data_IF_452716818569
#
_entry.id   IF_452716818569
#
_cell.length_a   1.000
_cell.length_b   1.000
_cell.length_c   1.000
_cell.angle_alpha   90.00
_cell.angle_beta   90.00
_cell.angle_gamma   90.00
#
_symmetry.space_group_name_H-M   'P 1'
#
loop_
_entity.id
_entity.type
_entity.pdbx_description
1 polymer ?
#
# COMPACT_ATOMS: atom_id res chain seq x y z
N UNK A 1 17.58 7.51 20.17
CA UNK A 1 17.71 6.72 21.01
C UNK A 1 19.13 6.54 21.45
N UNK A 2 19.65 6.35 22.71
CA UNK A 2 20.96 5.90 22.87
C UNK A 2 21.25 4.61 23.03
N UNK A 3 22.25 3.77 22.88
CA UNK A 3 22.45 2.53 23.03
C UNK A 3 22.03 1.87 24.58
N UNK A 4 21.84 2.66 25.16
CA UNK A 4 20.91 2.20 26.50
C UNK A 4 19.64 1.90 26.60
N UNK A 5 18.84 2.91 25.71
CA UNK A 5 17.54 2.55 25.16
C UNK A 5 17.19 1.09 24.37
N UNK A 6 18.64 0.77 23.37
CA UNK A 6 18.20 -0.48 22.35
C UNK A 6 18.41 -1.43 23.65
N UNK A 7 19.21 -1.56 24.58
CA UNK A 7 19.77 -2.77 25.30
C UNK A 7 18.37 -3.09 26.14
N UNK A 8 17.76 -2.26 26.94
CA UNK A 8 16.60 -2.37 27.76
C UNK A 8 15.24 -2.61 26.87
N UNK A 9 14.94 -2.22 25.38
CA UNK A 9 14.21 -2.58 24.83
C UNK A 9 14.69 -4.16 24.34
N UNK A 10 16.00 -5.00 23.58
CA UNK A 10 15.98 -6.24 24.18
C UNK A 10 15.86 -6.90 24.77
N UNK A 11 16.04 -6.44 26.05
CA UNK A 11 15.55 -7.28 27.54
C UNK A 11 14.43 -7.58 27.82
N UNK A 12 13.19 -6.66 27.27
CA UNK A 12 12.00 -6.62 27.65
C UNK A 12 11.53 -7.03 26.88
N UNK A 13 11.69 -6.77 24.97
CA UNK A 13 11.51 -8.37 24.12
C UNK A 13 11.63 -9.41 24.32
N UNK A 14 13.05 -9.79 24.94
CA UNK A 14 13.12 -11.46 25.56
C UNK A 14 12.53 -12.14 26.64
N UNK A 15 11.66 -11.00 27.77
CA UNK A 15 10.51 -11.70 29.15
C UNK A 15 9.50 -11.73 28.45
N UNK A 16 9.37 -10.64 27.45
CA UNK A 16 7.48 -11.23 27.03
C UNK A 16 7.59 -12.21 25.68
N UNK A 17 8.87 -12.31 25.09
CA UNK A 17 8.77 -13.53 24.01
C UNK A 17 8.97 -14.72 24.89
N UNK A 18 9.06 -14.94 26.15
CA UNK A 18 9.44 -15.98 27.26
C UNK A 18 8.23 -16.22 27.85
N UNK A 19 7.49 -15.64 28.17
CA UNK A 19 5.72 -15.59 28.38
C UNK A 19 4.93 -16.15 27.16
N UNK A 20 5.18 -15.62 26.14
CA UNK A 20 4.36 -15.86 24.93
C UNK A 20 4.52 -17.45 24.63
N UNK A 21 5.95 -17.95 24.81
CA UNK A 21 6.17 -19.57 24.94
C UNK A 21 5.59 -20.65 25.42
N UNK A 22 4.73 -20.00 26.23
CA UNK A 22 4.51 -21.16 27.24
C UNK A 22 2.71 -21.69 26.87
N UNK A 23 2.18 -20.77 26.11
CA UNK A 23 0.34 -21.09 25.77
C UNK A 23 0.53 -22.00 24.15
N UNK A 24 -0.36 -23.32 24.53
CA UNK A 24 -0.39 -24.14 22.84
C UNK A 24 -1.91 -23.57 22.53
N UNK A 25 -2.00 -23.69 21.02
CA UNK A 25 -3.46 -23.04 20.66
C UNK A 25 -3.48 -23.12 19.13
N UNK A 26 -4.17 -23.87 18.56
CA UNK A 26 -3.93 -24.36 17.23
C UNK A 26 -4.10 -24.46 15.97
N UNK A 27 -4.02 -24.86 14.76
CA UNK A 27 -4.24 -24.36 13.58
C UNK A 27 -5.47 -24.97 12.46
N UNK A 28 -5.83 -24.42 11.02
CA UNK A 28 -6.31 -25.21 9.80
C UNK A 28 -6.49 -23.88 9.11
N UNK A 29 -6.18 -24.55 8.17
CA UNK A 29 -6.92 -24.72 6.58
C UNK A 29 -8.07 -23.42 6.02
N UNK A 30 -7.77 -22.70 5.09
CA UNK A 30 -7.23 -23.50 3.47
C UNK A 30 -8.45 -23.08 2.43
N UNK A 31 -7.81 -22.27 1.11
CA UNK A 31 -8.50 -22.82 -0.11
C UNK A 31 -9.23 -21.55 -0.61
N UNK A 32 -9.42 -21.19 -2.17
CA UNK A 32 -8.91 -21.35 -3.53
C UNK A 32 -9.08 -20.19 -4.23
N UNK A 33 -8.16 -20.55 -5.59
CA UNK A 33 -8.16 -19.43 -6.91
C UNK A 33 -9.50 -20.17 -7.45
N UNK A 34 -9.91 -19.02 -8.75
CA UNK A 34 -10.75 -19.36 -9.55
C UNK A 34 -10.28 -18.43 -10.84
N UNK A 35 -10.30 -18.88 -11.82
CA UNK A 35 -10.76 -18.58 -13.19
C UNK A 35 -11.23 -18.05 -14.12
N UNK A 36 -11.24 -17.05 -14.50
CA UNK A 36 -11.47 -16.45 -15.90
C UNK A 36 -11.49 -16.24 -17.11
N UNK A 37 -11.55 -16.62 -18.13
CA UNK A 37 -11.26 -15.81 -19.45
C UNK A 37 -12.46 -15.43 -20.15
N UNK A 38 -11.70 -13.95 -20.83
CA UNK A 38 -12.82 -13.44 -22.23
C UNK A 38 -12.37 -11.97 -22.64
N UNK A 39 -12.22 -12.18 -23.73
CA UNK A 39 -11.59 -10.84 -24.62
C UNK A 39 -12.47 -9.83 -24.50
N UNK A 40 -12.45 -8.56 -24.33
CA UNK A 40 -12.89 -7.24 -25.04
C UNK A 40 -12.33 -6.09 -24.90
N UNK A 41 -12.03 -5.26 -26.39
CA UNK A 41 -11.82 -4.03 -25.85
C UNK A 41 -12.50 -3.63 -25.94
N UNK A 42 -12.53 -2.70 -24.43
CA UNK A 42 -14.00 -1.72 -23.86
C UNK A 42 -13.14 -0.55 -23.54
N UNK A 43 -12.99 1.03 -24.07
CA UNK A 43 -12.65 1.96 -23.54
C UNK A 43 -14.06 1.82 -22.65
N UNK A 44 -14.12 1.84 -21.39
CA UNK A 44 -15.41 2.11 -20.71
C UNK A 44 -14.93 3.58 -19.88
N UNK A 45 -15.83 4.60 -20.50
CA UNK A 45 -16.18 5.56 -19.56
C UNK A 45 -17.10 5.27 -18.30
N UNK A 46 -16.68 4.35 -17.29
CA UNK A 46 -17.49 3.88 -16.12
C UNK A 46 -17.74 5.29 -15.39
N UNK A 47 -19.05 5.83 -15.20
CA UNK A 47 -19.38 6.36 -13.70
C UNK A 47 -19.34 5.04 -12.41
N UNK A 48 -18.71 5.81 -11.46
CA UNK A 48 -18.52 4.88 -10.14
C UNK A 48 -19.88 3.46 -10.23
N UNK A 49 -19.60 2.63 -10.34
CA UNK A 49 -19.83 1.42 -9.72
C UNK A 49 -20.16 1.00 -8.35
N UNK A 50 -20.50 1.28 -7.57
CA UNK A 50 -21.25 1.34 -6.24
C UNK A 50 -20.67 -0.15 -5.48
N UNK A 51 -20.93 -1.36 -5.92
CA UNK A 51 -20.34 -2.61 -5.46
C UNK A 51 -19.33 -3.35 -5.34
N UNK A 52 -18.16 -2.53 -5.54
CA UNK A 52 -16.78 -2.86 -5.92
C UNK A 52 -15.67 -2.26 -5.08
N UNK A 53 -15.81 -3.69 -3.60
CA UNK A 53 -14.80 -2.44 -2.63
C UNK A 53 -13.69 -1.36 -2.87
N UNK A 54 -14.11 -0.28 -2.82
CA UNK A 54 -13.55 0.89 -3.38
C UNK A 54 -12.57 1.11 -2.20
N UNK A 55 -11.29 1.61 -2.28
CA UNK A 55 -10.71 2.64 -1.63
C UNK A 55 -11.82 3.82 -1.12
N UNK A 56 -11.96 3.94 -0.08
CA UNK A 56 -12.99 4.99 1.15
C UNK A 56 -12.43 5.88 0.87
N UNK A 57 -12.58 6.80 -0.77
CA UNK A 57 -12.11 7.94 -1.15
C UNK A 57 -13.79 8.55 -0.05
N UNK A 58 -13.37 9.15 0.30
CA UNK A 58 -14.80 9.95 0.91
C UNK A 58 -15.35 10.70 -0.04
N UNK A 59 -16.78 10.45 -0.28
CA UNK A 59 -17.82 11.00 -1.55
C UNK A 59 -17.28 12.63 -1.69
N UNK A 60 -16.87 13.44 -1.39
CA UNK A 60 -16.42 14.67 -1.45
C UNK A 60 -15.20 14.99 -2.00
N UNK A 61 -13.92 14.03 -1.77
CA UNK A 61 -12.88 13.69 -2.36
C UNK A 61 -12.91 13.14 -3.80
N UNK A 62 -13.98 12.09 -4.21
CA UNK A 62 -14.09 11.63 -5.62
C UNK A 62 -14.65 13.01 -6.52
N UNK A 63 -15.63 13.98 -6.12
CA UNK A 63 -16.27 14.80 -6.54
C UNK A 63 -14.97 16.04 -7.10
N UNK A 64 -13.77 15.80 -6.24
CA UNK A 64 -12.96 17.09 -7.17
C UNK A 64 -11.19 16.25 -7.77
N UNK A 65 -11.21 15.16 -7.47
CA UNK A 65 -10.52 14.12 -8.31
C UNK A 65 -11.55 13.57 -9.92
N UNK A 66 -10.39 13.29 -10.84
CA UNK A 66 -10.97 12.38 -11.44
C UNK A 66 -9.94 11.45 -12.01
N UNK A 67 -10.00 10.15 -13.13
CA UNK A 67 -9.34 9.04 -13.37
C UNK A 67 -9.20 8.69 -14.78
N UNK A 68 -8.24 8.22 -15.40
CA UNK A 68 -8.07 7.98 -16.66
C UNK A 68 -7.20 6.61 -16.76
N UNK A 69 -7.89 5.30 -16.77
CA UNK A 69 -7.64 4.23 -16.64
C UNK A 69 -7.27 3.95 -18.27
N UNK A 70 -6.40 2.41 -18.17
CA UNK A 70 -6.23 1.48 -19.69
C UNK A 70 -5.55 0.28 -19.37
N UNK A 71 -6.47 -0.94 -19.52
CA UNK A 71 -5.96 -2.31 -19.35
C UNK A 71 -5.04 -2.79 -20.49
N UNK A 72 -4.23 -3.37 -20.39
CA UNK A 72 -3.34 -3.90 -21.11
C UNK A 72 -3.11 -5.65 -20.72
N UNK A 73 -2.70 -6.75 -21.32
CA UNK A 73 -2.75 -7.86 -21.31
C UNK A 73 -1.57 -8.33 -22.13
N UNK A 74 -0.60 -9.21 -21.79
CA UNK A 74 0.43 -9.80 -22.23
C UNK A 74 0.45 -11.19 -21.75
N UNK A 75 1.03 -12.55 -22.93
CA UNK A 75 0.87 -13.50 -22.53
C UNK A 75 2.20 -13.69 -23.27
N UNK A 76 2.65 -14.94 -22.49
CA UNK A 76 4.04 -15.63 -22.89
C UNK A 76 3.83 -16.49 -24.22
N UNK A 77 5.00 -17.31 -24.59
CA UNK A 77 4.72 -18.31 -25.69
C UNK A 77 3.65 -19.76 -25.06
N UNK A 78 3.54 -20.66 -25.50
CA UNK A 78 2.25 -21.78 -25.51
C UNK A 78 3.52 -22.55 -24.87
N UNK A 79 4.22 -22.92 -25.09
CA UNK A 79 5.52 -23.47 -24.24
C UNK A 79 6.29 -22.83 -23.23
N UNK A 80 6.71 -23.64 -22.49
CA UNK A 80 7.13 -23.31 -21.18
C UNK A 80 8.85 -23.14 -21.38
N UNK A 81 9.59 -22.34 -21.96
CA UNK A 81 11.14 -22.30 -21.78
C UNK A 81 11.64 -20.89 -20.69
N UNK A 82 12.18 -21.29 -19.85
CA UNK A 82 12.66 -20.34 -18.71
C UNK A 82 14.10 -19.41 -19.03
N UNK A 83 14.12 -20.14 -20.77
CA UNK A 83 15.32 -19.40 -20.52
C UNK A 83 15.16 -17.98 -21.69
N UNK A 84 14.13 -18.31 -22.04
CA UNK A 84 13.69 -16.95 -23.10
C UNK A 84 12.71 -15.88 -22.60
N UNK A 85 13.11 -15.16 -22.16
CA UNK A 85 12.07 -13.72 -21.88
C UNK A 85 11.33 -13.23 -22.86
N UNK A 86 10.16 -12.30 -22.90
CA UNK A 86 9.89 -11.13 -23.83
C UNK A 86 9.21 -10.22 -22.89
N UNK A 87 10.11 -9.20 -23.65
CA UNK A 87 9.43 -7.59 -22.70
C UNK A 87 9.15 -6.83 -23.75
N UNK A 88 8.83 -5.77 -23.03
CA UNK A 88 8.03 -4.81 -23.73
C UNK A 88 7.83 -3.47 -23.01
N UNK A 89 7.50 -2.16 -23.41
CA UNK A 89 7.16 -0.99 -23.01
C UNK A 89 5.89 -0.52 -23.45
N UNK A 90 4.96 -0.78 -22.44
CA UNK A 90 3.26 0.25 -23.07
C UNK A 90 3.20 1.20 -22.57
N UNK A 91 2.74 2.43 -23.66
CA UNK A 91 2.40 3.78 -23.44
C UNK A 91 0.74 3.87 -22.77
N UNK A 92 0.78 4.58 -22.27
CA UNK A 92 -0.40 4.96 -21.73
C UNK A 92 -0.58 6.52 -22.04
N UNK A 93 -1.47 7.19 -22.98
CA UNK A 93 -1.76 8.10 -23.02
C UNK A 93 -2.91 9.32 -22.83
N UNK A 94 -3.04 9.77 -21.91
CA UNK A 94 -3.52 10.56 -21.32
C UNK A 94 -3.87 12.30 -21.88
N UNK A 95 -5.06 12.91 -21.41
CA UNK A 95 -5.06 14.57 -21.49
C UNK A 95 -5.74 14.41 -20.33
N UNK A 96 -4.85 15.52 -19.82
CA UNK A 96 -5.52 16.15 -18.18
C UNK A 96 -6.64 17.23 -19.06
N UNK A 97 -7.83 17.79 -18.35
CA UNK A 97 -8.50 18.54 -18.70
C UNK A 97 -8.03 20.21 -17.97
N UNK A 98 -7.84 21.15 -18.86
CA UNK A 98 -7.77 22.72 -18.21
C UNK A 98 -8.53 23.11 -16.13
N UNK A 99 -7.30 23.46 -16.42
CA UNK A 99 -7.95 23.85 -14.95
C UNK A 99 -7.51 22.64 -13.51
N UNK A 100 -7.17 21.18 -14.21
CA UNK A 100 -6.78 20.38 -13.45
C UNK A 100 -5.03 20.06 -13.73
N UNK A 101 -4.64 19.62 -13.18
CA UNK A 101 -3.26 19.07 -12.65
C UNK A 101 -3.53 17.38 -12.63
N UNK A 102 -2.41 16.90 -12.80
CA UNK A 102 -1.18 15.36 -12.49
C UNK A 102 -1.46 15.02 -10.73
N UNK A 103 -1.77 13.90 -10.22
CA UNK A 103 -1.61 13.88 -8.76
C UNK A 103 -1.07 12.90 -9.04
N UNK A 104 -1.05 11.79 -9.39
CA UNK A 104 -0.50 10.38 -9.01
C UNK A 104 -0.76 9.36 -9.83
N UNK A 105 -0.03 8.11 -10.17
CA UNK A 105 -0.64 7.21 -10.46
C UNK A 105 -0.85 5.89 -9.68
N UNK A 106 -1.53 5.10 -10.39
CA UNK A 106 -1.63 3.22 -9.82
C UNK A 106 -1.69 2.52 -11.08
N UNK A 107 -0.71 1.37 -10.75
CA UNK A 107 -0.63 0.16 -11.23
C UNK A 107 -1.02 -1.23 -10.51
N UNK A 108 -2.22 -1.07 -11.22
CA UNK A 108 -2.98 -2.50 -10.78
C UNK A 108 -2.59 -3.94 -11.56
N UNK A 109 -1.89 -5.10 -11.34
CA UNK A 109 -1.99 -6.65 -11.70
C UNK A 109 -3.50 -6.98 -11.47
N UNK A 110 -3.89 -7.37 -12.47
CA UNK A 110 -5.09 -7.83 -13.07
C UNK A 110 -4.70 -9.73 -12.89
N UNK A 111 -4.02 -10.00 -13.03
CA UNK A 111 -3.79 -11.68 -13.68
C UNK A 111 -1.86 -11.14 -13.80
N UNK A 112 -1.09 -12.51 -12.93
CA UNK A 112 -0.43 -12.26 -13.35
C UNK A 112 0.47 -14.07 -12.68
N UNK A 113 1.20 -14.42 -13.74
CA UNK A 113 1.89 -15.70 -13.78
C UNK A 113 3.40 -15.82 -13.57
N UNK A 114 3.71 -16.12 -12.49
CA UNK A 114 5.42 -16.36 -11.79
C UNK A 114 6.19 -16.94 -12.93
N UNK A 115 7.56 -16.85 -13.98
CA UNK A 115 8.21 -15.13 -13.17
C UNK A 115 7.21 -14.58 -14.48
N UNK A 116 7.12 -12.79 -13.43
CA UNK A 116 7.20 -11.30 -14.11
C UNK A 116 7.81 -10.29 -13.61
N UNK A 117 8.21 -9.66 -14.66
CA UNK A 117 8.63 -8.00 -13.83
C UNK A 117 6.77 -7.11 -14.15
N UNK A 118 6.79 -6.39 -13.82
CA UNK A 118 5.91 -4.99 -13.92
C UNK A 118 6.50 -3.61 -13.17
N UNK A 119 6.87 -2.78 -14.01
CA UNK A 119 7.55 -1.86 -13.10
C UNK A 119 6.69 -0.45 -13.96
N UNK A 120 6.70 1.23 -13.80
CA UNK A 120 6.64 2.14 -14.31
C UNK A 120 7.76 2.80 -14.49
N UNK A 121 8.32 2.91 -15.78
CA UNK A 121 9.54 3.41 -16.34
C UNK A 121 9.39 4.81 -15.96
N UNK A 122 8.22 5.30 -16.59
CA UNK A 122 8.06 7.02 -16.92
C UNK A 122 6.88 7.21 -16.12
N UNK A 123 6.79 8.43 -15.43
CA UNK A 123 5.13 8.83 -14.84
C UNK A 123 5.15 10.28 -15.16
N UNK A 124 4.04 11.36 -14.93
CA UNK A 124 4.06 12.34 -15.36
C UNK A 124 4.53 12.93 -13.77
N UNK A 125 4.95 14.00 -13.49
CA UNK A 125 5.66 14.51 -12.45
C UNK A 125 4.12 14.99 -11.95
N UNK A 126 4.13 14.93 -10.23
CA UNK A 126 2.64 15.57 -9.76
C UNK A 126 2.67 17.15 -10.11
N UNK A 127 1.63 17.71 -10.45
CA UNK A 127 1.40 19.12 -11.28
C UNK A 127 1.26 19.14 -12.65
N UNK A 128 1.80 18.17 -13.00
CA UNK A 128 1.40 18.24 -14.53
C UNK A 128 -0.07 18.26 -15.50
N UNK A 129 0.24 18.94 -16.42
CA UNK A 129 -1.17 19.73 -17.28
C UNK A 129 -0.82 18.80 -18.55
N UNK A 130 -1.95 19.31 -19.32
CA UNK A 130 -2.14 18.70 -20.48
C UNK A 130 -2.19 17.19 -21.16
N UNK A 131 -1.40 17.07 -22.25
CA UNK A 131 -1.31 15.51 -22.57
C UNK A 131 0.15 14.94 -22.12
N UNK A 132 -0.19 13.89 -21.54
CA UNK A 132 0.91 13.21 -20.66
C UNK A 132 0.86 11.56 -21.21
N UNK A 133 1.75 10.93 -20.86
CA UNK A 133 2.10 9.72 -20.73
C UNK A 133 2.56 9.13 -19.75
N UNK A 134 2.22 7.49 -19.14
CA UNK A 134 2.82 6.40 -18.37
C UNK A 134 3.17 5.46 -19.13
N UNK A 135 4.84 5.17 -18.78
CA UNK A 135 5.14 3.92 -19.62
C UNK A 135 5.60 3.12 -18.75
N UNK A 136 4.87 2.00 -19.24
CA UNK A 136 4.90 0.40 -18.29
C UNK A 136 6.08 -0.61 -18.90
N UNK A 137 6.87 -0.64 -18.11
CA UNK A 137 7.54 -2.02 -18.91
C UNK A 137 7.01 -3.37 -18.10
N UNK A 138 7.29 -4.24 -18.80
CA UNK A 138 6.66 -5.95 -18.50
C UNK A 138 7.83 -6.73 -19.14
N UNK A 139 8.24 -7.67 -18.57
CA UNK A 139 8.82 -8.74 -18.69
C UNK A 139 8.12 -10.25 -18.41
N UNK A 140 8.38 -11.05 -18.97
CA UNK A 140 7.45 -12.30 -18.89
C UNK A 140 8.49 -13.45 -19.54
N UNK A 141 8.59 -14.45 -18.82
CA UNK A 141 9.60 -15.83 -18.95
C UNK A 141 8.95 -16.89 -19.24
N UNK A 142 9.09 -17.98 -20.10
CA UNK A 142 8.11 -18.92 -20.64
C UNK A 142 6.85 -18.58 -20.87
N UNK A 143 5.62 -19.33 -20.41
CA UNK A 143 4.47 -19.07 -20.00
C UNK A 143 3.67 -18.61 -19.42
N UNK A 144 4.88 -17.57 -19.16
CA UNK A 144 4.20 -16.17 -17.79
C UNK A 144 2.80 -15.69 -18.69
N UNK A 145 2.43 -14.64 -17.77
CA UNK A 145 1.24 -13.79 -18.14
C UNK A 145 1.13 -12.43 -16.95
N UNK A 146 1.12 -11.37 -17.85
CA UNK A 146 0.60 -10.06 -16.80
C UNK A 146 -0.67 -9.71 -17.63
N UNK A 147 -1.52 -9.63 -17.12
CA UNK A 147 -2.84 -8.46 -17.20
C UNK A 147 -2.95 -7.61 -15.93
N UNK A 148 -3.01 -6.09 -16.28
CA UNK A 148 -2.63 -4.83 -15.22
C UNK A 148 -3.54 -3.76 -16.04
N UNK A 149 -3.88 -2.99 -15.21
CA UNK A 149 -4.44 -1.60 -15.40
C UNK A 149 -3.45 -0.78 -14.90
N UNK A 150 -3.00 0.52 -15.89
CA UNK A 150 -3.03 2.18 -15.40
C UNK A 150 -3.92 2.98 -15.05
N UNK A 151 -3.70 3.48 -14.15
CA UNK A 151 -4.56 4.29 -13.73
C UNK A 151 -3.84 5.76 -13.92
N UNK A 152 -4.48 6.84 -14.13
CA UNK A 152 -3.57 8.49 -13.77
C UNK A 152 -4.78 9.19 -13.31
N UNK A 153 -4.45 9.77 -12.01
CA UNK A 153 -5.26 10.48 -11.22
C UNK A 153 -4.93 12.06 -11.33
N UNK A 154 -6.30 12.85 -11.61
CA UNK A 154 -5.72 14.43 -11.24
C UNK A 154 -6.61 15.09 -10.62
N UNK A 155 -6.41 16.31 -10.19
CA UNK A 155 -7.33 17.25 -9.39
C UNK A 155 -7.45 18.24 -9.96
N UNK A 156 -8.19 19.19 -8.91
CA UNK A 156 -8.09 20.80 -9.92
C UNK A 156 -6.72 21.41 -9.13
N UNK A 157 -6.12 22.37 -9.99
CA UNK A 157 -5.12 23.12 -9.79
C UNK A 157 -4.81 23.98 -8.35
N UNK A 158 -6.00 24.34 -8.12
CA UNK A 158 -6.42 25.13 -7.05
C UNK A 158 -6.52 24.30 -5.58
N UNK A 159 -7.01 23.36 -5.81
CA UNK A 159 -7.27 22.38 -4.31
C UNK A 159 -6.21 21.68 -4.30
N UNK A 160 -6.01 21.20 -2.21
CA UNK A 160 -4.95 21.08 -2.17
C UNK A 160 -5.04 19.13 -2.59
N UNK A 161 -4.00 18.64 -3.04
CA UNK A 161 -3.81 17.09 -3.32
C UNK A 161 -4.75 16.58 -2.67
N UNK A 162 -5.92 15.57 -2.72
CA UNK A 162 -6.77 14.76 -2.06
C UNK A 162 -5.95 13.92 -0.85
N UNK A 163 -6.48 13.54 0.48
CA UNK A 163 -5.61 13.07 1.13
C UNK A 163 -5.83 11.47 0.64
N UNK A 164 -4.52 10.62 0.22
CA UNK A 164 -4.98 9.52 0.17
C UNK A 164 -5.30 7.98 1.06
N UNK A 165 -6.06 7.52 1.09
CA UNK A 165 -5.59 6.41 2.18
C UNK A 165 -6.04 5.32 2.02
N UNK A 166 -4.81 4.24 2.57
CA UNK A 166 -4.43 3.32 2.08
C UNK A 166 -5.06 2.01 3.14
N UNK A 167 -6.17 1.45 3.07
CA UNK A 167 -7.16 0.62 4.34
C UNK A 167 -5.79 -1.04 4.42
N UNK A 168 -5.29 -0.92 5.10
CA UNK A 168 -4.32 -2.06 5.54
C UNK A 168 -5.11 -3.55 5.14
N UNK A 169 -4.72 -4.78 4.41
CA UNK A 169 -5.42 -5.47 3.79
C UNK A 169 -6.14 -5.44 3.33
N UNK A 170 -6.86 -4.10 2.39
CA UNK A 170 -7.53 -4.28 0.99
C UNK A 170 -6.81 -4.60 -0.06
N UNK A 171 -7.93 -4.82 -1.17
CA UNK A 171 -6.42 -5.51 -2.30
C UNK A 171 -6.02 -4.79 -2.49
N UNK A 172 -4.51 -5.57 -2.78
CA UNK A 172 -3.33 -4.49 -3.48
C UNK A 172 -2.99 -3.60 -2.86
N UNK A 173 -3.41 -3.02 -1.20
CA UNK A 173 -2.94 -1.99 -0.42
C UNK A 173 -0.97 -1.82 -0.08
N UNK A 174 -0.55 -3.10 -0.52
CA UNK A 174 0.96 -2.85 -0.54
C UNK A 174 1.78 -2.56 -1.53
N UNK A 175 0.90 -2.76 -2.76
CA UNK A 175 1.90 -2.17 -4.02
C UNK A 175 1.37 -1.07 -3.90
N UNK A 176 0.14 -0.16 -3.76
CA UNK A 176 -0.32 0.86 -3.73
C UNK A 176 0.49 1.62 -2.66
N UNK A 177 0.70 1.08 -1.44
CA UNK A 177 1.61 1.77 -0.81
C UNK A 177 3.28 2.07 -1.02
N UNK A 178 3.29 0.89 -1.62
CA UNK A 178 5.11 1.28 -2.04
C UNK A 178 4.62 2.16 -3.48
N UNK A 179 4.09 2.18 -4.18
CA UNK A 179 3.55 3.11 -5.35
C UNK A 179 3.60 4.42 -4.94
N UNK A 180 3.12 4.26 -3.76
CA UNK A 180 2.85 5.94 -3.31
C UNK A 180 3.97 6.68 -2.80
N UNK A 181 5.06 5.91 -1.48
CA UNK A 181 6.49 6.09 -1.24
C UNK A 181 7.09 6.34 -2.60
N UNK A 182 7.04 5.44 -3.22
CA UNK A 182 8.16 5.66 -4.76
C UNK A 182 7.59 7.07 -5.27
N UNK A 183 6.67 7.54 -5.67
CA UNK A 183 5.72 8.71 -6.04
C UNK A 183 5.74 10.24 -5.08
N UNK A 184 6.76 9.75 -3.75
CA UNK A 184 6.72 10.72 -2.82
C UNK A 184 5.33 11.15 -2.81
N UNK A 185 4.15 11.08 -2.70
CA UNK A 185 2.83 11.68 -2.34
C UNK A 185 2.49 11.33 -0.70
N UNK A 186 1.74 12.30 -0.28
CA UNK A 186 1.50 12.36 1.14
C UNK A 186 -0.11 11.05 1.01
N UNK A 187 0.21 10.52 2.04
CA UNK A 187 -0.67 9.35 2.02
C UNK A 187 -1.26 8.39 3.62
N UNK A 188 -2.26 8.12 3.91
CA UNK A 188 -2.00 7.76 5.37
C UNK A 188 -2.62 5.91 5.42
N UNK A 189 -1.92 5.46 5.63
CA UNK A 189 -2.30 4.07 5.87
C UNK A 189 -2.69 3.81 7.21
N UNK A 190 -4.04 2.69 6.44
CA UNK A 190 -5.29 2.81 7.85
C UNK A 190 -5.20 1.35 7.95
N UNK A 191 -5.21 0.83 9.39
CA UNK A 191 -5.30 -0.30 9.94
C UNK A 191 -7.13 0.39 10.91
N UNK A 192 -8.07 -0.52 10.42
CA UNK A 192 -9.51 -0.51 11.23
C UNK A 192 -9.76 -1.58 11.76
N UNK A 193 -10.74 -1.35 12.60
CA UNK A 193 -11.07 -2.65 13.48
C UNK A 193 -10.38 -3.18 14.75
N UNK A 194 -10.70 -4.45 15.38
CA UNK A 194 -10.02 -4.90 16.22
C UNK A 194 -8.67 -4.82 16.37
N UNK A 195 -8.12 -5.23 15.45
CA UNK A 195 -6.30 -5.03 14.71
C UNK A 195 -6.08 -3.84 15.44
N UNK A 196 -6.38 -2.73 14.81
CA UNK A 196 -6.12 -1.26 15.02
C UNK A 196 -5.50 -0.84 16.36
N UNK A 197 -6.58 -1.43 17.32
CA UNK A 197 -6.82 -0.81 19.01
C UNK A 197 -5.53 -2.02 19.36
N UNK A 198 -5.23 -3.52 18.69
CA UNK A 198 -4.07 -4.57 19.39
C UNK A 198 -3.00 -3.74 19.09
N UNK A 199 -2.79 -3.72 17.73
CA UNK A 199 -1.61 -2.70 17.50
C UNK A 199 -1.22 -1.53 18.32
N UNK A 200 -1.96 -0.40 17.95
CA UNK A 200 -2.08 0.75 18.96
C UNK A 200 -1.77 0.17 20.71
N UNK A 201 -2.52 -0.72 20.81
CA UNK A 201 -1.86 -1.07 22.55
C UNK A 201 -0.60 -1.50 22.52
N UNK A 202 0.02 -1.99 21.68
CA UNK A 202 1.32 -3.04 21.55
C UNK A 202 2.46 -1.01 21.59
N UNK A 203 2.07 -0.93 20.42
CA UNK A 203 2.59 0.17 20.16
C UNK A 203 3.31 1.13 20.98
N UNK A 204 1.80 1.38 21.63
CA UNK A 204 2.12 2.04 22.82
C UNK A 204 2.94 1.46 24.39
N UNK A 205 3.05 0.43 24.25
CA UNK A 205 4.03 -0.23 25.61
C UNK A 205 5.10 -0.10 25.16
N UNK A 206 5.68 -0.01 24.28
CA UNK A 206 7.28 0.48 23.60
C UNK A 206 7.36 1.45 23.48
N UNK A 207 6.13 2.51 23.32
CA UNK A 207 6.90 3.76 22.61
C UNK A 207 6.29 4.87 23.73
N UNK A 208 6.25 4.45 25.24
CA UNK A 208 6.21 5.32 26.58
C UNK A 208 5.34 6.64 26.01
N UNK A 209 4.83 6.78 25.11
CA UNK A 209 4.09 7.59 24.31
C UNK A 209 2.58 8.41 25.22
N UNK A 210 2.49 9.19 24.56
CA UNK A 210 0.91 10.10 24.53
C UNK A 210 -0.41 8.78 24.09
N UNK A 211 -1.45 9.07 25.07
CA UNK A 211 -2.81 8.07 24.77
C UNK A 211 -2.94 7.99 23.24
N UNK A 212 -3.15 8.90 22.78
CA UNK A 212 -3.31 9.29 21.41
C UNK A 212 -2.34 9.74 20.43
N UNK A 213 -1.28 9.70 20.45
CA UNK A 213 -0.34 9.82 19.56
C UNK A 213 0.74 9.49 20.09
N UNK A 214 1.82 9.05 18.80
CA UNK A 214 3.29 8.96 19.05
C UNK A 214 3.79 9.39 17.74
N UNK A 215 4.46 10.40 18.26
CA UNK A 215 5.42 11.60 17.42
C UNK A 215 6.70 11.14 17.24
N UNK A 216 6.81 10.75 15.32
CA UNK A 216 8.08 10.59 14.83
C UNK A 216 8.03 9.26 14.09
N UNK A 217 8.68 9.09 13.45
CA UNK A 217 9.20 7.65 12.75
C UNK A 217 9.93 6.64 13.36
N UNK A 218 11.22 7.42 13.95
CA UNK A 218 11.62 6.56 14.63
C UNK A 218 11.23 5.94 16.07
N UNK A 219 9.92 6.49 16.40
CA UNK A 219 8.89 5.92 17.81
C UNK A 219 8.30 4.82 17.25
N UNK A 220 7.77 5.16 16.27
CA UNK A 220 6.75 4.37 15.36
C UNK A 220 7.58 3.09 15.43
N UNK A 221 8.15 3.32 14.20
CA UNK A 221 9.25 1.85 13.42
C UNK A 221 9.66 1.38 14.42
N UNK A 222 10.65 1.84 15.71
CA UNK A 222 10.68 1.18 16.59
C UNK A 222 10.03 0.21 17.26
N UNK A 223 8.57 0.76 17.49
CA UNK A 223 8.06 0.35 18.21
C UNK A 223 7.05 -1.02 17.43
N UNK A 224 6.74 -0.81 15.76
CA UNK A 224 6.18 -1.59 14.89
C UNK A 224 7.08 -2.43 14.91
N UNK A 225 8.46 -2.16 14.26
CA UNK A 225 9.55 -3.48 14.56
C UNK A 225 9.67 -4.21 15.71
N UNK A 226 9.48 -3.54 17.00
CA UNK A 226 9.71 -4.55 18.02
C UNK A 226 8.07 -5.55 18.59
N UNK A 227 6.84 -4.57 17.79
CA UNK A 227 5.99 -5.74 17.83
C UNK A 227 5.74 -6.86 16.72
N UNK A 228 6.32 -6.71 15.43
CA UNK A 228 6.79 -7.51 14.47
C UNK A 228 7.70 -8.70 14.96
N UNK A 229 8.81 -8.62 15.90
CA UNK A 229 9.34 -9.65 16.68
C UNK A 229 9.26 -10.24 17.81
N UNK A 230 8.83 -9.46 18.37
CA UNK A 230 7.12 -9.92 19.55
C UNK A 230 6.27 -10.87 19.42
N UNK A 231 5.32 -10.86 18.17
CA UNK A 231 4.19 -11.34 17.94
C UNK A 231 3.83 -12.47 16.50
N UNK A 232 5.30 -13.00 16.58
CA UNK A 232 5.42 -14.05 15.83
C UNK A 232 4.30 -15.38 16.47
N UNK A 233 3.82 -15.32 17.44
CA UNK A 233 3.04 -16.23 18.13
C UNK A 233 1.33 -16.21 18.45
N UNK A 234 0.82 -15.84 17.20
CA UNK A 234 -0.86 -15.64 17.73
C UNK A 234 -1.47 -16.05 16.39
N UNK A 235 -1.04 -15.32 15.02
CA UNK A 235 -1.90 -15.08 14.11
C UNK A 235 -1.12 -15.08 12.70
N UNK A 236 -0.51 -16.04 12.18
CA UNK A 236 0.17 -15.92 10.64
C UNK A 236 0.07 -14.96 9.70
N UNK A 237 -1.80 -14.63 9.33
CA UNK A 237 -2.11 -13.51 8.67
C UNK A 237 -2.19 -12.17 8.72
N UNK A 238 -2.01 -12.33 9.97
CA UNK A 238 -1.98 -10.30 10.93
C UNK A 238 -0.55 -10.17 10.80
N UNK A 239 0.60 -11.34 11.00
CA UNK A 239 2.42 -11.11 10.97
C UNK A 239 2.38 -11.09 9.18
N UNK A 240 1.82 -11.86 8.70
CA UNK A 240 1.63 -10.63 6.98
C UNK A 240 1.77 -9.56 6.81
N UNK A 241 0.28 -9.11 7.32
CA UNK A 241 0.32 -7.36 6.52
C UNK A 241 1.22 -6.72 7.54
N UNK A 242 1.55 -7.09 8.92
CA UNK A 242 2.25 -5.97 9.49
C UNK A 242 3.77 -6.13 9.28
N UNK A 243 4.57 -7.43 8.64
CA UNK A 243 5.57 -7.29 7.77
C UNK A 243 5.42 -6.53 6.60
N UNK A 244 4.35 -6.60 5.85
CA UNK A 244 4.57 -5.33 4.75
C UNK A 244 4.38 -3.54 4.90
N UNK A 245 3.28 -3.53 5.97
CA UNK A 245 3.45 -2.70 6.76
C UNK A 245 4.79 -2.20 7.45
N UNK A 246 5.68 -2.64 8.05
CA UNK A 246 6.80 -2.11 7.98
C UNK A 246 7.78 -2.05 7.55
N UNK A 247 7.53 -3.14 6.31
CA UNK A 247 8.05 -3.05 5.08
C UNK A 247 8.16 -1.34 4.23
N UNK A 248 6.98 -0.76 3.83
CA UNK A 248 6.44 0.42 3.55
C UNK A 248 6.24 1.37 4.19
N UNK A 249 6.61 1.47 5.53
CA UNK A 249 7.30 2.81 6.55
C UNK A 249 8.44 2.45 6.32
N UNK A 250 9.03 1.63 6.70
CA UNK A 250 10.78 1.30 6.34
C UNK A 250 11.15 1.86 4.89
N UNK A 251 10.39 1.69 3.61
CA UNK A 251 11.13 2.22 2.44
C UNK A 251 10.72 3.98 2.91
N UNK A 252 9.33 4.27 3.44
CA UNK A 252 9.40 5.95 3.50
C UNK A 252 10.35 6.52 4.41
N UNK A 253 10.59 6.06 5.09
CA UNK A 253 11.86 6.42 6.22
C UNK A 253 12.98 6.87 5.13
N UNK A 254 13.33 5.42 4.00
CA UNK A 254 14.61 5.61 3.34
C UNK A 254 14.18 6.91 2.31
N UNK A 255 13.29 6.63 1.61
CA UNK A 255 12.64 8.06 0.79
C UNK A 255 12.67 9.65 1.21
N UNK A 256 12.86 9.33 3.11
CA UNK A 256 13.18 10.70 3.40
C UNK A 256 11.48 11.08 3.97
N UNK A 257 10.56 10.63 4.01
CA UNK A 257 9.26 10.95 4.20
C UNK A 257 9.18 11.12 5.91
N UNK A 258 8.21 11.88 6.71
CA UNK A 258 8.10 11.70 7.91
C UNK A 258 6.55 11.15 7.82
N UNK A 259 6.23 10.40 8.89
CA UNK A 259 5.03 9.49 9.35
C UNK A 259 4.93 9.66 10.26
N UNK A 260 3.57 9.98 11.52
CA UNK A 260 2.93 9.95 12.25
C UNK A 260 1.79 9.09 12.49
N UNK A 261 1.80 8.03 13.55
CA UNK A 261 0.75 7.60 13.91
C UNK A 261 -0.21 7.93 14.66
N UNK A 262 -1.55 8.01 14.56
CA UNK A 262 -2.53 8.83 15.52
C UNK A 262 -3.79 7.36 15.52
N UNK A 263 -4.31 7.38 16.83
CA UNK A 263 -4.84 6.21 16.85
C UNK A 263 -6.80 7.00 17.21
N UNK A 264 -7.36 6.61 16.82
CA UNK A 264 -8.84 7.58 16.59
C UNK A 264 -9.94 6.19 17.12
N UNK A 265 -10.43 6.77 18.31
CA UNK A 265 -11.53 5.77 19.30
C UNK A 265 -12.44 6.10 18.29
N UNK A 266 -13.19 4.58 17.87
CA UNK A 266 -14.25 4.83 17.58
C UNK A 266 -15.54 5.04 18.08
N UNK A 267 -17.16 5.40 17.73
CA UNK A 267 -17.81 5.69 18.62
C UNK A 267 -18.45 4.00 19.41
N UNK A 268 -18.55 3.29 18.60
CA UNK A 268 -18.96 1.84 19.05
C UNK A 268 -17.96 1.15 19.22
N UNK A 269 -18.03 0.02 20.02
CA UNK A 269 -17.36 -0.58 21.24
C UNK A 269 -16.29 -1.47 20.39
N UNK A 270 -15.90 -1.65 19.35
CA UNK A 270 -14.91 -2.33 19.13
C UNK A 270 -14.26 -1.53 17.70
N UNK A 271 -14.02 -0.62 17.07
CA UNK A 271 -13.90 -0.78 16.06
C UNK A 271 -12.91 0.85 15.93
N UNK A 272 -12.00 0.89 16.48
CA UNK A 272 -11.08 1.97 16.21
C UNK A 272 -10.16 2.12 14.85
N UNK A 273 -9.48 3.47 14.45
CA UNK A 273 -8.77 3.48 13.73
C UNK A 273 -7.57 3.71 13.76
N UNK A 274 -6.21 3.03 13.32
CA UNK A 274 -5.24 3.52 13.53
C UNK A 274 -4.89 3.94 12.01
N UNK A 275 -4.37 5.33 12.33
CA UNK A 275 -3.77 5.82 10.87
C UNK A 275 -2.33 6.13 10.92
N UNK A 276 -1.31 6.30 10.01
CA UNK A 276 -0.21 6.20 9.55
C UNK A 276 0.16 7.69 8.54
N UNK A 277 -0.05 8.42 9.56
CA UNK A 277 0.19 9.44 8.28
C UNK A 277 1.51 9.87 7.65
N UNK A 278 2.28 9.70 6.08
CA UNK A 278 3.22 9.39 5.66
C UNK A 278 2.87 10.89 4.48
N UNK A 279 4.30 11.45 5.13
CA UNK A 279 4.14 13.00 4.54
C UNK A 279 5.58 12.97 3.96
N UNK A 280 5.81 12.78 2.48
CA UNK A 280 6.98 12.87 2.08
C UNK A 280 7.63 14.35 1.38
N UNK A 281 6.56 15.60 1.61
CA UNK A 281 7.34 16.38 1.41
C UNK A 281 7.72 17.31 2.49
N UNK A 282 8.95 17.81 2.93
CA UNK A 282 9.49 18.49 4.23
C UNK A 282 10.75 18.01 4.19
N UNK A 283 11.87 18.00 3.17
CA UNK A 283 13.36 18.67 3.29
C UNK A 283 13.70 18.78 2.06
N UNK A 284 13.19 20.48 1.70
CA UNK A 284 13.77 21.43 1.00
C UNK A 284 15.49 22.15 1.71
#
# INVERSE_FOLDING_TARGET
MSEQQLQDLGERLGDYVRSLLSEDGPAANGVAAVLLDDHREAESFESLDPDADELLISREVAAQTGMRSKKFNHRGKEWWDPFTSRDGVDRFEFKIPPGRVFSHYELRPITTTFPHELEVKKAPGAGATGAQHIDVHWKLWGGGQVAYEVRGVYHREQDEPPPLRVVVGSEGWDRLGFQLVEQRRNFSLVVVGPDAKRIWNDIRRFAGGSPNEVAGIDDAFVALTAVVLAGVIGTILVAGGLLVLNNILGAAVKAGCNAKATFTKGEALAAGELSFDINCFGRS
#
